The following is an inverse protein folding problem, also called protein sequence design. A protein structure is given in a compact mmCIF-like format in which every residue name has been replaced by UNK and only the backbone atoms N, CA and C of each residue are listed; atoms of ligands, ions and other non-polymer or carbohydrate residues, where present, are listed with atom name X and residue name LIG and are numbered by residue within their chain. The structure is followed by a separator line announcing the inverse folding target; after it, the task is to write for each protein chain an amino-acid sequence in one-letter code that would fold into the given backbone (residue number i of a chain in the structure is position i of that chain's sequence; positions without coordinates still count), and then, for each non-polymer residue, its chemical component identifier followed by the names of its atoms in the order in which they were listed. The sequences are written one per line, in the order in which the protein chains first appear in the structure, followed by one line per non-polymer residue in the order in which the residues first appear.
data_IF_777639811099
#
_entry.id   IF_777639811099
#
_cell.length_a   1.000
_cell.length_b   1.000
_cell.length_c   1.000
_cell.angle_alpha   90.00
_cell.angle_beta   90.00
_cell.angle_gamma   90.00
#
_symmetry.space_group_name_H-M   'P 1'
#
loop_
_entity.id
_entity.type
_entity.pdbx_description
1 polymer ?
#
# COMPACT_ATOMS: atom_id res chain seq x y z
N UNK A 1 -2.72 14.46 -12.40
CA UNK A 1 -3.68 14.99 -11.32
C UNK A 1 -4.65 14.06 -10.35
N UNK A 2 -4.34 14.51 -9.24
CA UNK A 2 -5.17 14.23 -7.70
C UNK A 2 -6.14 13.15 -7.86
N UNK A 3 -6.75 12.63 -7.19
CA UNK A 3 -8.16 11.98 -7.29
C UNK A 3 -8.75 13.31 -6.30
N UNK A 4 -9.91 13.53 -7.28
CA UNK A 4 -10.56 14.85 -7.54
C UNK A 4 -12.29 14.49 -6.96
N UNK A 5 -13.08 15.02 -6.40
CA UNK A 5 -14.36 14.73 -5.95
C UNK A 5 -15.06 16.07 -5.67
N UNK A 6 -16.53 15.70 -5.44
CA UNK A 6 -16.87 17.00 -4.64
C UNK A 6 -17.55 16.77 -3.62
N UNK A 7 -16.96 15.10 -2.72
CA UNK A 7 -16.74 15.28 -1.51
C UNK A 7 -15.63 14.48 -1.26
N UNK A 8 -15.06 13.98 0.45
CA UNK A 8 -13.94 13.42 0.59
C UNK A 8 -14.55 11.60 0.02
N UNK A 9 -15.84 11.48 0.36
CA UNK A 9 -16.44 10.10 -0.06
C UNK A 9 -16.32 10.22 -1.54
N UNK A 10 -16.70 10.84 -2.09
CA UNK A 10 -16.88 10.41 -3.91
C UNK A 10 -15.11 10.38 -4.05
N UNK A 11 -13.94 10.96 -3.95
CA UNK A 11 -12.58 10.76 -3.68
C UNK A 11 -11.98 9.50 -3.60
N UNK A 12 -12.64 8.74 -1.97
CA UNK A 12 -12.50 7.64 -1.70
C UNK A 12 -13.03 6.52 -2.26
N UNK A 13 -14.47 6.68 -2.86
CA UNK A 13 -14.92 5.66 -3.70
C UNK A 13 -14.60 5.35 -4.71
N UNK A 14 -13.88 6.47 -5.77
CA UNK A 14 -13.14 6.37 -6.68
C UNK A 14 -11.63 5.59 -6.62
N UNK A 15 -10.81 6.11 -5.81
CA UNK A 15 -9.50 5.22 -4.99
C UNK A 15 -10.32 4.11 -4.67
N UNK A 16 -11.02 3.77 -4.05
CA UNK A 16 -11.23 1.82 -3.34
C UNK A 16 -12.20 1.26 -4.83
N UNK A 17 -12.62 1.87 -5.77
CA UNK A 17 -12.96 1.42 -6.66
C UNK A 17 -12.41 0.85 -7.69
N UNK A 18 -11.14 1.54 -8.05
CA UNK A 18 -10.12 1.49 -8.49
C UNK A 18 -8.67 0.00 -7.91
N UNK A 19 -8.65 0.41 -6.55
CA UNK A 19 -7.36 0.02 -5.78
C UNK A 19 -8.54 -2.16 -6.02
N UNK A 20 -9.45 -2.03 -6.06
CA UNK A 20 -10.63 -2.86 -5.94
C UNK A 20 -10.29 -3.91 -7.10
N UNK A 21 -11.05 -2.80 -8.23
CA UNK A 21 -10.39 -3.91 -9.70
C UNK A 21 -8.97 -4.42 -9.96
N UNK A 22 -8.05 -3.74 -9.24
CA UNK A 22 -7.00 -4.11 -9.53
C UNK A 22 -6.52 -5.14 -8.87
N UNK A 23 -6.55 -5.66 -7.41
CA UNK A 23 -6.56 -6.41 -6.87
C UNK A 23 -7.39 -8.03 -6.95
N UNK A 24 -8.94 -7.74 -7.89
CA UNK A 24 -9.71 -8.80 -8.55
C UNK A 24 -8.58 -9.19 -9.78
N UNK A 25 -8.42 -8.54 -10.32
CA UNK A 25 -7.76 -8.89 -11.49
C UNK A 25 -6.31 -9.67 -11.45
N UNK A 26 -5.39 -8.70 -10.23
CA UNK A 26 -4.11 -9.39 -9.83
C UNK A 26 -4.56 -10.59 -8.93
N UNK A 27 -4.59 -10.97 -7.69
CA UNK A 27 -4.13 -11.75 -6.47
C UNK A 27 -5.15 -12.10 -5.56
N UNK A 28 -6.18 -11.15 -5.58
CA UNK A 28 -7.70 -11.49 -4.83
C UNK A 28 -8.72 -10.62 -4.84
N UNK A 29 -9.93 -11.88 -5.32
CA UNK A 29 -11.37 -11.03 -5.34
C UNK A 29 -11.85 -10.48 -3.85
N UNK A 30 -11.38 -10.11 -2.99
CA UNK A 30 -11.32 -9.83 -1.80
C UNK A 30 -11.03 -8.82 -1.54
N UNK A 31 -12.47 -7.22 -1.21
CA UNK A 31 -12.59 -6.10 -1.71
C UNK A 31 -11.90 -5.19 -0.26
N UNK A 32 -10.91 -4.40 -0.96
CA UNK A 32 -10.89 -3.17 0.73
C UNK A 32 -12.25 -2.45 0.98
N UNK A 33 -12.07 -2.72 2.39
CA UNK A 33 -12.79 -1.95 2.72
C UNK A 33 -12.93 -0.41 2.98
N UNK A 34 -13.51 0.75 3.38
CA UNK A 34 -13.19 2.16 3.68
C UNK A 34 -14.29 2.39 5.16
N UNK A 35 -13.42 2.67 6.29
CA UNK A 35 -14.14 3.29 6.91
C UNK A 35 -13.33 4.81 7.46
N UNK A 36 -14.65 5.58 7.62
CA UNK A 36 -14.10 7.11 7.80
C UNK A 36 -13.80 7.26 9.01
N UNK A 37 -12.84 8.10 10.10
CA UNK A 37 -12.90 8.91 10.88
C UNK A 37 -12.65 10.28 10.39
N UNK A 38 -13.45 11.04 10.09
CA UNK A 38 -13.79 12.84 9.28
C UNK A 38 -11.91 13.54 10.74
N UNK A 39 -11.22 14.10 9.49
CA UNK A 39 -11.20 14.45 8.05
C UNK A 39 -10.31 13.19 7.25
N UNK A 40 -10.05 12.13 7.87
CA UNK A 40 -9.32 10.69 7.94
C UNK A 40 -9.93 9.80 7.41
N UNK A 41 -9.58 8.99 6.27
CA UNK A 41 -9.81 7.36 5.66
C UNK A 41 -9.03 6.96 5.72
N UNK A 42 -9.54 5.21 6.18
CA UNK A 42 -8.65 4.27 5.70
C UNK A 42 -9.08 3.40 4.97
N UNK A 43 -8.56 2.61 3.73
CA UNK A 43 -8.46 1.60 3.13
C UNK A 43 -7.60 0.08 3.72
N UNK A 44 -8.72 -0.39 4.21
CA UNK A 44 -8.39 -1.90 4.28
C UNK A 44 -8.75 -2.88 4.07
N UNK A 45 -8.06 -4.10 3.99
CA UNK A 45 -9.00 -5.55 4.11
C UNK A 45 -9.57 -6.12 5.47
N UNK A 46 -10.52 -6.22 5.51
CA UNK A 46 -11.16 -6.78 6.99
C UNK A 46 -11.94 -7.59 7.00
N UNK A 47 -12.28 -8.43 7.67
CA UNK A 47 -12.67 -9.86 8.23
C UNK A 47 -13.15 -9.77 9.76
N UNK A 48 -14.85 -10.28 9.71
CA UNK A 48 -15.09 -9.54 11.55
C UNK A 48 -15.00 -8.20 12.15
N UNK A 49 -15.31 -7.07 11.09
CA UNK A 49 -14.58 -5.94 11.58
C UNK A 49 -12.85 -5.68 12.02
N UNK A 50 -11.94 -6.25 11.91
CA UNK A 50 -11.03 -6.40 11.89
C UNK A 50 -10.29 -6.18 10.66
N UNK A 51 -9.58 -5.16 10.54
CA UNK A 51 -8.09 -4.95 9.50
C UNK A 51 -7.19 -6.25 9.92
N UNK A 52 -7.38 -7.03 8.15
CA UNK A 52 -6.92 -8.46 8.03
C UNK A 52 -5.77 -8.50 7.18
N UNK A 53 -5.17 -9.70 6.78
CA UNK A 53 -4.66 -9.74 6.09
C UNK A 53 -5.21 -10.80 4.45
N UNK A 54 -5.15 -10.50 3.26
CA UNK A 54 -5.78 -11.65 2.43
C UNK A 54 -4.97 -12.98 2.24
N UNK A 55 -5.02 -13.94 2.22
CA UNK A 55 -4.27 -15.13 1.92
C UNK A 55 -3.71 -15.32 0.63
N UNK A 56 -2.79 -15.57 0.36
CA UNK A 56 -1.82 -15.75 -1.10
C UNK A 56 -1.35 -17.11 -1.17
N UNK A 57 -1.32 -18.29 -2.29
CA UNK A 57 -0.48 -19.04 -2.38
C UNK A 57 0.58 -18.83 -3.25
N UNK A 58 1.68 -18.50 -2.86
CA UNK A 58 3.12 -18.50 -3.35
C UNK A 58 4.03 -19.88 -3.68
N UNK A 59 5.02 -19.76 -4.31
CA UNK A 59 5.64 -20.72 -4.32
C UNK A 59 6.80 -21.38 -3.28
N UNK A 60 6.33 -20.47 -2.15
CA UNK A 60 7.09 -20.58 -0.70
C UNK A 60 6.09 -21.01 0.35
N UNK A 61 5.08 -21.10 -0.15
CA UNK A 61 3.89 -21.39 0.69
C UNK A 61 2.91 -20.44 1.11
N UNK A 62 2.09 -20.40 2.02
CA UNK A 62 0.82 -19.44 2.32
C UNK A 62 1.55 -18.20 3.12
N UNK A 63 1.16 -16.80 1.90
CA UNK A 63 1.60 -15.83 2.74
C UNK A 63 0.50 -14.77 3.27
N UNK A 64 0.31 -13.92 3.81
CA UNK A 64 -0.83 -12.86 4.20
C UNK A 64 -0.06 -11.87 3.26
N UNK A 65 -1.33 -11.08 2.94
CA UNK A 65 -0.70 -9.76 2.16
C UNK A 65 -2.06 -8.66 2.64
N UNK A 66 -1.17 -7.64 3.45
CA UNK A 66 -1.87 -6.60 4.00
C UNK A 66 -1.79 -5.06 3.54
N UNK A 67 -2.61 -5.26 2.84
CA UNK A 67 -2.71 -3.05 2.54
C UNK A 67 -3.11 -2.37 3.55
N UNK A 68 -2.78 -1.22 4.03
CA UNK A 68 -3.46 -0.18 4.42
C UNK A 68 -2.57 0.95 3.86
N UNK A 69 -4.26 1.64 4.13
CA UNK A 69 -3.35 3.01 2.99
C UNK A 69 -4.52 4.39 4.37
N UNK A 70 -3.88 5.30 4.40
CA UNK A 70 -4.63 6.49 5.11
C UNK A 70 -4.89 7.52 3.90
N UNK A 71 -5.45 8.25 3.64
CA UNK A 71 -5.76 9.29 3.19
C UNK A 71 -6.67 10.32 3.62
N UNK A 72 -6.77 11.47 3.64
CA UNK A 72 -6.60 12.74 3.89
C UNK A 72 -7.15 13.89 2.23
N UNK A 73 -8.33 14.59 2.39
CA UNK A 73 -9.01 15.55 1.45
C UNK A 73 -8.39 16.93 1.69
N UNK A 74 -8.35 17.56 0.74
CA UNK A 74 -8.14 19.05 1.33
C UNK A 74 -8.74 19.50 -0.28
N UNK A 75 -9.33 20.98 0.31
CA UNK A 75 -10.10 21.72 -0.46
C UNK A 75 -8.93 22.32 -1.51
N UNK A 76 -9.46 22.48 -2.90
CA UNK A 76 -8.64 23.16 -3.56
C UNK A 76 -9.19 24.24 -3.92
N UNK A 77 -8.55 25.58 -4.66
CA UNK A 77 -9.69 27.21 -5.08
C UNK A 77 -10.37 26.97 -5.51
N UNK A 78 -10.87 25.65 -6.58
CA UNK A 78 -11.61 25.36 -7.07
C UNK A 78 -13.18 24.07 -6.82
N UNK A 79 -12.93 24.81 -5.13
CA UNK A 79 -13.81 23.97 -4.08
C UNK A 79 -14.14 22.77 -4.61
N UNK A 80 -13.07 22.20 -5.36
CA UNK A 80 -13.09 20.20 -5.22
C UNK A 80 -12.22 19.84 -3.60
N UNK A 81 -12.81 18.94 -3.71
CA UNK A 81 -11.91 18.08 -2.72
C UNK A 81 -10.74 17.28 -3.40
N UNK A 82 -9.58 17.23 -3.17
CA UNK A 82 -8.68 16.61 -3.49
C UNK A 82 -7.92 15.48 -2.26
N UNK A 83 -7.91 14.18 -2.99
CA UNK A 83 -7.40 13.41 -1.77
C UNK A 83 -5.93 13.38 -1.90
N UNK A 84 -5.11 12.96 -0.76
CA UNK A 84 -3.82 12.86 -0.83
C UNK A 84 -3.47 11.41 0.32
N UNK A 85 -2.49 11.20 0.05
CA UNK A 85 -2.21 9.93 0.70
C UNK A 85 -1.26 10.42 1.88
N UNK A 86 -1.70 10.29 3.52
CA UNK A 86 -1.28 10.44 4.59
C UNK A 86 -0.29 9.48 4.33
N UNK A 87 -0.55 8.36 5.23
CA UNK A 87 0.20 6.95 5.20
C UNK A 87 -0.19 5.87 4.42
N UNK A 88 1.05 4.77 4.12
CA UNK A 88 0.16 4.02 3.62
C UNK A 88 1.09 2.43 4.55
N UNK A 89 0.42 1.20 4.54
CA UNK A 89 2.00 -0.03 5.41
C UNK A 89 1.11 -1.10 4.31
N UNK A 90 1.79 -1.64 3.13
CA UNK A 90 2.22 -2.41 2.71
C UNK A 90 2.48 -3.82 3.30
N UNK A 91 2.53 -5.06 3.47
CA UNK A 91 2.87 -5.96 3.95
C UNK A 91 2.80 -7.59 3.55
N UNK A 92 3.82 -8.33 3.63
CA UNK A 92 3.76 -10.02 3.33
C UNK A 92 4.29 -10.20 4.86
N UNK A 93 3.41 -11.63 5.09
CA UNK A 93 3.69 -12.19 6.25
C UNK A 93 2.94 -13.92 6.30
N UNK A 94 3.99 -14.26 6.55
CA UNK A 94 3.66 -16.06 6.45
C UNK A 94 2.92 -16.32 7.42
N UNK A 95 1.94 -17.13 7.08
CA UNK A 95 0.25 -17.18 8.10
C UNK A 95 0.84 -17.88 9.56
N UNK A 96 1.98 -18.55 9.69
CA UNK A 96 2.65 -18.78 11.17
C UNK A 96 3.44 -17.80 11.47
N UNK A 97 3.99 -17.07 11.08
CA UNK A 97 4.58 -15.78 11.34
C UNK A 97 3.99 -14.61 12.07
N UNK A 98 4.46 -14.39 13.64
CA UNK A 98 3.69 -13.39 14.06
C UNK A 98 3.96 -11.69 13.51
N UNK A 99 5.10 -11.70 12.70
CA UNK A 99 5.45 -10.53 12.07
C UNK A 99 5.83 -10.49 11.24
N UNK A 100 5.52 -9.23 10.05
CA UNK A 100 5.36 -9.49 8.53
C UNK A 100 7.19 -9.14 8.06
N UNK A 101 7.46 -10.23 7.26
CA UNK A 101 8.84 -10.79 6.40
C UNK A 101 9.36 -9.27 5.73
N UNK A 102 8.72 -8.84 5.16
CA UNK A 102 8.54 -7.36 4.18
C UNK A 102 7.36 -6.72 4.77
N UNK A 103 7.73 -5.31 5.20
CA UNK A 103 7.03 -4.06 5.24
C UNK A 103 7.40 -2.88 4.73
N UNK A 104 6.27 -2.07 3.71
CA UNK A 104 7.01 -1.31 3.43
C UNK A 104 5.90 -0.20 3.93
N UNK A 105 6.60 0.99 4.19
CA UNK A 105 5.56 1.71 5.18
C UNK A 105 5.95 3.41 4.71
N UNK A 106 4.70 4.32 4.16
CA UNK A 106 5.07 5.75 4.63
C UNK A 106 4.31 6.54 5.49
N UNK A 107 5.45 7.73 5.71
CA UNK A 107 4.73 8.44 6.94
C UNK A 107 4.82 9.98 6.24
N UNK A 108 3.43 10.31 5.88
CA UNK A 108 3.86 11.63 5.56
C UNK A 108 4.24 12.67 6.31
N UNK A 109 3.92 12.90 7.34
CA UNK A 109 4.14 14.15 8.46
C UNK A 109 5.45 12.97 9.66
N UNK A 110 5.89 12.20 9.70
CA UNK A 110 6.72 11.74 11.25
C UNK A 110 6.68 12.86 12.18
N UNK A 111 6.81 11.75 13.21
CA UNK A 111 6.42 12.92 14.56
C UNK A 111 8.16 13.53 14.34
N UNK A 112 7.98 14.78 15.72
CA UNK A 112 8.89 15.75 15.52
C UNK A 112 10.52 15.11 15.96
N UNK A 113 10.29 13.62 17.00
CA UNK A 113 11.58 13.59 17.29
C UNK A 113 11.40 12.10 16.27
N UNK A 114 10.88 11.89 15.25
CA UNK A 114 11.28 11.07 14.36
C UNK A 114 12.44 11.01 13.86
N UNK A 115 13.43 10.29 13.95
CA UNK A 115 15.12 10.32 13.26
C UNK A 115 15.36 9.70 11.61
N UNK A 116 14.00 9.52 11.69
CA UNK A 116 14.09 7.89 10.28
C UNK A 116 13.37 8.81 8.99
N UNK A 117 13.98 7.86 7.93
CA UNK A 117 12.82 8.66 6.30
C UNK A 117 11.63 7.95 6.56
N UNK A 118 10.91 9.28 5.26
CA UNK A 118 9.64 9.22 5.57
C UNK A 118 8.65 8.01 4.74
N UNK A 119 9.86 7.39 3.78
CA UNK A 119 9.59 5.92 3.27
C UNK A 119 10.23 5.20 3.72
N UNK A 120 10.54 3.77 4.21
CA UNK A 120 11.04 2.82 4.01
C UNK A 120 10.73 1.50 4.16
N UNK A 121 11.61 0.38 3.80
CA UNK A 121 10.95 -1.20 4.21
C UNK A 121 11.90 -1.61 5.91
N UNK A 122 10.92 -2.81 6.10
CA UNK A 122 11.46 -3.34 7.98
C UNK A 122 11.10 -4.38 7.70
N UNK A 123 11.92 -5.56 8.27
CA UNK A 123 11.31 -7.04 8.54
C UNK A 123 12.05 -7.68 9.48
N UNK A 124 11.88 -8.73 9.83
CA UNK A 124 12.79 -9.51 10.81
C UNK A 124 13.84 -10.42 10.06
N UNK A 125 14.63 -9.46 9.01
CA UNK A 125 15.44 -10.46 8.21
C UNK A 125 16.88 -10.00 8.95
N UNK A 126 17.34 -10.87 9.26
CA UNK A 126 18.84 -10.80 10.06
C UNK A 126 19.83 -10.07 8.74
N UNK A 127 20.66 -9.19 8.62
CA UNK A 127 21.85 -9.19 7.57
C UNK A 127 22.65 -9.13 8.47
N UNK A 128 24.13 -9.51 7.84
CA UNK A 128 25.69 -9.25 7.92
C UNK A 128 25.49 -7.70 7.56
N UNK A 129 26.41 -7.11 8.49
CA UNK A 129 26.57 -5.70 8.66
C UNK A 129 27.74 -4.99 8.99
N UNK A 130 28.60 -5.75 8.28
CA UNK A 130 30.65 -5.85 8.50
C UNK A 130 30.57 -6.77 9.50
N UNK A 131 31.39 -6.92 10.72
CA UNK A 131 31.60 -7.12 11.61
C UNK A 131 30.26 -8.23 12.16
N UNK A 132 29.14 -6.99 12.32
CA UNK A 132 27.77 -7.53 13.35
C UNK A 132 26.54 -7.68 12.52
N UNK A 133 26.04 -8.66 12.99
CA UNK A 133 24.57 -8.94 12.63
C UNK A 133 23.51 -7.99 13.41
N UNK A 134 22.60 -7.37 12.41
CA UNK A 134 21.72 -6.64 12.66
C UNK A 134 20.10 -6.99 12.00
N UNK A 135 19.03 -6.49 12.75
CA UNK A 135 17.74 -6.94 12.04
C UNK A 135 17.78 -5.81 11.19
N UNK A 136 16.85 -6.15 10.04
CA UNK A 136 16.26 -5.20 9.30
C UNK A 136 15.32 -4.16 9.82
N UNK A 137 14.90 -4.87 11.01
CA UNK A 137 13.40 -4.11 12.21
C UNK A 137 14.37 -3.01 12.64
N UNK A 138 15.55 -3.35 12.91
CA UNK A 138 16.48 -2.35 13.69
C UNK A 138 16.67 -0.63 12.51
N UNK A 139 16.37 -1.13 11.46
CA UNK A 139 16.70 0.30 10.19
C UNK A 139 15.60 0.54 9.63
N UNK A 140 15.37 1.86 9.06
CA UNK A 140 14.72 2.09 8.49
C UNK A 140 15.47 2.46 6.87
N UNK A 141 15.38 1.44 6.04
CA UNK A 141 16.42 1.52 4.83
C UNK A 141 15.28 2.32 4.41
N UNK A 142 15.81 3.36 4.22
CA UNK A 142 15.13 4.01 3.11
C UNK A 142 14.53 3.80 1.36
N UNK A 143 12.92 4.03 1.42
CA UNK A 143 12.06 2.98 0.05
C UNK A 143 12.34 4.74 -0.69
N UNK A 144 11.58 4.65 -2.25
CA UNK A 144 11.15 5.77 -2.84
C UNK A 144 9.56 5.20 -1.98
N UNK A 145 8.51 6.15 -3.31
CA UNK A 145 7.51 5.58 -3.56
C UNK A 145 7.20 4.55 -3.35
N UNK A 146 6.41 3.52 -2.99
CA UNK A 146 6.08 2.14 -3.13
C UNK A 146 4.79 2.09 -3.42
N UNK A 147 3.96 1.81 -4.84
CA UNK A 147 2.55 1.34 -5.00
C UNK A 147 2.26 -0.04 -4.25
N UNK A 148 1.49 0.02 -4.81
CA UNK A 148 0.83 -1.38 -4.29
C UNK A 148 0.65 -2.10 -5.77
N UNK A 149 1.01 -1.76 -6.76
CA UNK A 149 0.56 -2.28 -8.28
C UNK A 149 2.61 -2.70 -8.39
N UNK A 150 3.72 -2.01 -7.16
CA UNK A 150 4.91 -2.18 -7.27
C UNK A 150 5.28 -3.86 -6.50
N UNK A 151 4.19 -3.56 -5.26
CA UNK A 151 4.17 -4.69 -4.66
C UNK A 151 3.02 -6.46 -5.53
N UNK A 152 2.13 -6.29 -5.77
CA UNK A 152 1.40 -6.97 -6.47
C UNK A 152 2.15 -7.60 -7.29
N UNK A 153 3.32 -6.71 -8.51
CA UNK A 153 3.76 -6.74 -9.50
C UNK A 153 5.11 -8.08 -8.69
N UNK A 154 5.37 -7.93 -7.16
CA UNK A 154 6.70 -8.87 -6.95
C UNK A 154 5.63 -10.20 -6.35
N UNK A 155 4.80 -9.81 -5.78
CA UNK A 155 3.83 -11.27 -5.52
C UNK A 155 3.83 -12.06 -6.80
N UNK A 156 3.49 -11.42 -7.94
CA UNK A 156 3.54 -12.80 -9.31
C UNK A 156 4.56 -13.00 -10.00
N UNK A 157 5.49 -12.09 -9.66
CA UNK A 157 6.69 -12.37 -10.38
C UNK A 157 7.41 -13.54 -9.99
N UNK A 158 7.89 -12.78 -8.43
CA UNK A 158 9.32 -13.32 -7.77
C UNK A 158 8.16 -13.91 -6.67
N UNK A 159 7.06 -13.88 -6.03
CA UNK A 159 6.79 -15.33 -5.47
C UNK A 159 6.25 -16.20 -5.72
N UNK A 160 5.39 -15.93 -7.16
CA UNK A 160 4.82 -16.88 -8.04
C UNK A 160 3.43 -17.20 -7.60
N UNK A 161 2.84 -15.88 -6.78
CA UNK A 161 1.14 -15.68 -6.97
C UNK A 161 0.48 -15.88 -8.41
N UNK A 162 -0.14 -16.97 -8.70
CA UNK A 162 -0.71 -17.08 -9.60
C UNK A 162 -1.68 -15.57 -9.88
N UNK A 163 -2.07 -15.06 -11.20
CA UNK A 163 -2.61 -14.19 -11.24
C UNK A 163 -4.45 -14.21 -11.45
N UNK A 164 -5.03 -13.76 -11.22
CA UNK A 164 -6.65 -13.87 -11.58
C UNK A 164 -7.16 -13.47 -12.73
N UNK A 165 -6.32 -12.92 -13.30
CA UNK A 165 -6.98 -13.00 -14.93
C UNK A 165 -5.31 -12.66 -15.46
N UNK A 166 -5.65 -12.76 -16.96
CA UNK A 166 -3.82 -13.09 -18.07
C UNK A 166 -3.46 -11.85 -18.03
N UNK A 167 -4.18 -10.54 -18.34
CA UNK A 167 -3.67 -9.21 -18.80
C UNK A 167 -3.74 -8.57 -17.30
N UNK A 168 -3.59 -9.29 -16.66
CA UNK A 168 -2.67 -8.47 -14.84
C UNK A 168 -1.46 -7.40 -15.04
N UNK A 169 -0.37 -7.77 -16.24
CA UNK A 169 0.57 -6.64 -16.16
C UNK A 169 0.01 -5.42 -16.97
N UNK A 170 -0.46 -5.15 -17.84
CA UNK A 170 -1.26 -4.25 -18.57
C UNK A 170 -2.03 -3.28 -17.65
N UNK A 171 -2.94 -4.23 -16.92
CA UNK A 171 -3.46 -3.63 -15.80
C UNK A 171 -2.75 -3.08 -14.73
N UNK A 172 -1.87 -3.64 -14.09
CA UNK A 172 -0.72 -3.04 -13.09
C UNK A 172 -0.26 -1.77 -13.85
N UNK A 173 -0.03 -2.17 -15.40
CA UNK A 173 1.16 -0.78 -15.81
C UNK A 173 0.39 0.22 -15.90
N UNK A 174 -1.20 0.58 -16.58
CA UNK A 174 -2.12 1.34 -16.63
C UNK A 174 -2.22 2.28 -15.38
N UNK A 175 -3.02 1.09 -14.55
CA UNK A 175 -2.67 1.58 -12.85
C UNK A 175 -1.70 2.41 -11.98
N UNK A 176 -0.37 1.56 -12.78
CA UNK A 176 0.71 2.95 -11.85
C UNK A 176 0.78 4.11 -12.95
N UNK A 177 0.74 3.77 -14.47
CA UNK A 177 0.69 5.56 -14.87
C UNK A 177 0.06 6.35 -14.23
N UNK A 178 -1.72 6.04 -14.32
CA UNK A 178 -2.60 6.83 -13.16
C UNK A 178 -1.94 7.19 -11.94
N UNK A 179 -1.34 6.39 -11.17
CA UNK A 179 -0.77 6.84 -10.07
C UNK A 179 0.27 7.97 -10.30
N UNK A 180 1.18 7.60 -11.21
CA UNK A 180 2.20 8.64 -11.48
C UNK A 180 1.47 9.96 -12.00
N UNK A 181 0.43 10.32 -12.73
CA UNK A 181 0.30 11.02 -13.84
C UNK A 181 -0.69 11.84 -13.40
N UNK A 182 -1.92 10.74 -12.87
CA UNK A 182 -3.08 11.25 -11.75
C UNK A 182 -2.71 11.21 -10.37
N UNK A 183 -2.52 10.20 -9.57
CA UNK A 183 -3.05 10.15 -8.17
C UNK A 183 -1.80 11.11 -7.67
N UNK A 184 -0.86 11.41 -8.15
CA UNK A 184 0.12 11.97 -7.29
C UNK A 184 0.25 13.61 -7.93
N UNK A 185 0.73 14.60 -6.97
CA UNK A 185 0.88 15.97 -7.05
C UNK A 185 2.60 16.13 -7.56
N UNK A 186 2.79 15.99 -8.45
CA UNK A 186 4.01 16.16 -8.86
C UNK A 186 5.14 17.71 -8.11
N UNK A 187 5.82 17.31 -7.62
CA UNK A 187 6.45 18.77 -7.10
C UNK A 187 5.94 19.35 -6.06
N UNK A 188 5.53 18.58 -4.31
CA UNK A 188 5.34 19.06 -3.02
C UNK A 188 6.24 18.14 -2.33
N UNK A 189 7.50 18.23 -2.61
CA UNK A 189 8.44 17.76 -1.40
C UNK A 189 8.90 18.75 0.07
#
# INVERSE_FOLDING_TARGET
MPIKGKSLGDCVDQLRSHLNRLLACTVTPTPLVVFSVPPRMHLTFRQAGQPTAVELHTKFGRMGLFLGQICESRLSEDQKHTLMTVAYTYSLRPLSASEPLFRWEYVRQPRADARWCRHHLQGPILLDFGEQQALLNDFHVPTGWVTIEEVLRFCIVDLGVRPLHDDWHDELMQSYQLFKTEFSVLGKA
#
